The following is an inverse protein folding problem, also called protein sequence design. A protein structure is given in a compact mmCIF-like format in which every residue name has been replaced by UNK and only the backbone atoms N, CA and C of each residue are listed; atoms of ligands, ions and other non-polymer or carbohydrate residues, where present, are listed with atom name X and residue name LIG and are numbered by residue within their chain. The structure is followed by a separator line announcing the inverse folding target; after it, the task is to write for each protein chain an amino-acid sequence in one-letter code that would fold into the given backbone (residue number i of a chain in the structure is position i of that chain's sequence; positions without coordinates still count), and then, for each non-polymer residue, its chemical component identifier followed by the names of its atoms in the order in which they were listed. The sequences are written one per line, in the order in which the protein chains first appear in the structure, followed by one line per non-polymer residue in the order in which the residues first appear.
data_IF_820725846788
#
_entry.id   IF_820725846788
#
_cell.length_a   1.000
_cell.length_b   1.000
_cell.length_c   1.000
_cell.angle_alpha   90.00
_cell.angle_beta   90.00
_cell.angle_gamma   90.00
#
_symmetry.space_group_name_H-M   'P 1'
#
loop_
_entity.id
_entity.type
_entity.pdbx_description
1 polymer ?
#
# COMPACT_ATOMS: atom_id res chain seq x y z
N UNK A 1 -26.72 -18.47 -3.29
CA UNK A 1 -26.01 -18.23 -4.23
C UNK A 1 -24.60 -18.54 -3.56
N UNK A 2 -23.62 -19.24 -3.95
CA UNK A 2 -22.36 -19.45 -3.95
C UNK A 2 -21.77 -18.62 -3.85
N UNK A 3 -20.83 -17.91 -3.16
CA UNK A 3 -19.97 -16.46 -3.79
C UNK A 3 -18.88 -16.92 -4.52
N UNK A 4 -19.12 -15.87 -5.53
CA UNK A 4 -17.40 -15.88 -6.84
C UNK A 4 -16.46 -15.23 -6.21
N UNK A 5 -15.28 -15.89 -6.46
CA UNK A 5 -13.94 -15.43 -6.52
C UNK A 5 -13.63 -15.46 -7.86
N UNK A 6 -13.59 -13.55 -7.87
CA UNK A 6 -12.94 -13.51 -9.26
C UNK A 6 -11.61 -12.62 -8.92
N UNK A 7 -10.62 -12.99 -9.77
CA UNK A 7 -9.28 -12.55 -9.65
C UNK A 7 -8.87 -11.54 -10.80
N UNK A 8 -8.62 -10.71 -10.09
CA UNK A 8 -8.26 -9.16 -10.78
C UNK A 8 -6.67 -9.00 -11.33
N UNK A 9 -6.08 -9.19 -12.37
CA UNK A 9 -5.06 -9.36 -13.25
C UNK A 9 -4.66 -8.18 -13.11
N UNK A 10 -4.23 -6.95 -12.59
CA UNK A 10 -3.83 -5.65 -12.38
C UNK A 10 -1.77 -5.42 -12.56
N UNK A 11 -1.80 -6.55 -13.58
CA UNK A 11 -0.33 -6.34 -14.30
C UNK A 11 -0.10 -5.95 -15.50
N UNK A 12 1.18 -5.56 -16.36
CA UNK A 12 1.32 -4.63 -17.03
C UNK A 12 1.77 -5.87 -18.21
N UNK A 13 1.94 -6.92 -17.87
CA UNK A 13 2.49 -8.36 -18.82
C UNK A 13 1.66 -9.58 -19.11
N UNK A 14 1.51 -9.60 -20.18
CA UNK A 14 0.96 -11.04 -20.60
C UNK A 14 0.97 -12.33 -19.51
N UNK A 15 2.48 -12.48 -20.26
CA UNK A 15 3.10 -13.90 -20.01
C UNK A 15 2.81 -14.24 -18.71
N UNK A 16 3.00 -13.22 -18.02
CA UNK A 16 3.21 -13.19 -16.37
C UNK A 16 1.61 -13.28 -15.95
N UNK A 17 0.71 -12.83 -16.32
CA UNK A 17 -0.81 -12.62 -15.79
C UNK A 17 -1.29 -13.93 -16.42
N UNK A 18 -0.68 -14.59 -17.55
CA UNK A 18 -1.24 -15.54 -17.39
C UNK A 18 -0.67 -16.85 -16.33
N UNK A 19 0.66 -16.91 -15.99
CA UNK A 19 0.85 -17.62 -15.37
C UNK A 19 0.32 -17.57 -13.77
N UNK A 20 0.16 -16.39 -13.65
CA UNK A 20 -0.73 -16.30 -12.50
C UNK A 20 -2.00 -16.92 -12.35
N UNK A 21 -2.67 -16.77 -13.92
CA UNK A 21 -4.26 -17.14 -13.70
C UNK A 21 -4.13 -18.55 -13.45
N UNK A 22 -3.26 -19.06 -14.01
CA UNK A 22 -2.72 -20.32 -14.12
C UNK A 22 -2.61 -21.15 -12.15
N UNK A 23 -2.00 -20.36 -11.81
CA UNK A 23 -2.29 -20.69 -10.27
C UNK A 23 -3.12 -20.17 -9.23
N UNK A 24 -3.79 -19.41 -9.83
CA UNK A 24 -4.96 -18.45 -9.26
C UNK A 24 -6.37 -19.82 -9.59
N UNK A 25 -6.32 -20.49 -10.67
CA UNK A 25 -7.29 -21.25 -10.95
C UNK A 25 -7.29 -22.53 -10.48
N UNK A 26 -5.72 -23.17 -9.78
CA UNK A 26 -5.17 -24.06 -9.17
C UNK A 26 -5.53 -23.94 -8.09
N UNK A 27 -6.04 -22.60 -7.48
CA UNK A 27 -6.36 -21.92 -6.03
C UNK A 27 -7.88 -22.27 -5.85
N UNK A 28 -8.23 -22.28 -6.73
CA UNK A 28 -9.47 -22.20 -6.93
C UNK A 28 -10.51 -20.75 -7.18
N UNK A 29 -9.83 -19.98 -8.10
CA UNK A 29 -10.46 -18.87 -8.50
C UNK A 29 -11.66 -19.53 -9.64
N UNK A 30 -12.40 -18.61 -8.94
CA UNK A 30 -14.13 -19.20 -10.60
C UNK A 30 -13.68 -18.11 -11.49
N UNK A 31 -13.62 -16.86 -11.58
CA UNK A 31 -13.42 -15.99 -12.90
C UNK A 31 -12.18 -15.40 -12.79
N UNK A 32 -11.20 -15.20 -13.78
CA UNK A 32 -9.85 -14.16 -14.38
C UNK A 32 -10.58 -12.86 -14.92
N UNK A 33 -9.93 -12.01 -14.04
CA UNK A 33 -10.13 -10.22 -14.86
C UNK A 33 -9.31 -10.23 -15.41
N UNK A 34 -9.03 -9.42 -16.82
CA UNK A 34 -7.80 -9.02 -17.47
C UNK A 34 -7.89 -7.18 -16.94
N UNK A 35 -7.63 -6.73 -16.12
CA UNK A 35 -7.66 -5.93 -15.17
C UNK A 35 -7.41 -4.43 -16.36
N UNK A 36 -7.74 -2.97 -15.68
CA UNK A 36 -7.20 -2.04 -16.61
C UNK A 36 -6.28 -2.19 -17.18
N UNK A 37 -5.45 -1.70 -16.04
CA UNK A 37 -3.55 -1.89 -16.57
C UNK A 37 -3.58 -3.23 -17.80
N UNK A 38 -3.84 -4.18 -17.51
CA UNK A 38 -3.16 -5.12 -18.82
C UNK A 38 -4.04 -4.74 -20.04
N UNK A 39 -5.25 -4.72 -20.28
CA UNK A 39 -5.35 -4.08 -21.06
C UNK A 39 -5.32 -3.03 -22.16
N UNK A 40 -4.75 -2.14 -20.86
CA UNK A 40 -3.90 -0.79 -21.75
C UNK A 40 -2.58 -1.10 -22.16
N UNK A 41 -2.06 -2.21 -21.81
CA UNK A 41 -0.62 -2.15 -22.15
C UNK A 41 -0.65 -3.79 -23.12
N UNK A 42 -1.76 -4.43 -23.13
CA UNK A 42 -1.88 -5.35 -24.09
C UNK A 42 -2.44 -5.81 -25.21
N UNK A 43 -3.69 -4.49 -25.08
CA UNK A 43 -4.55 -4.87 -25.75
C UNK A 43 -5.62 -5.77 -25.22
N UNK A 44 -6.58 -6.38 -26.59
CA UNK A 44 -7.56 -7.02 -26.06
C UNK A 44 -7.15 -8.61 -26.45
N UNK A 45 -5.73 -8.57 -26.87
CA UNK A 45 -5.02 -9.75 -27.29
C UNK A 45 -4.72 -10.83 -25.85
N UNK A 46 -4.77 -10.12 -24.53
CA UNK A 46 -4.79 -10.50 -23.60
C UNK A 46 -6.21 -11.64 -23.24
N UNK A 47 -7.63 -10.78 -22.90
CA UNK A 47 -8.53 -11.42 -23.24
C UNK A 47 -8.71 -12.53 -24.06
N UNK A 48 -7.73 -12.38 -25.68
CA UNK A 48 -8.13 -13.80 -26.75
C UNK A 48 -6.89 -14.94 -25.54
N UNK A 49 -6.12 -14.31 -24.64
CA UNK A 49 -5.19 -15.91 -24.16
C UNK A 49 -6.04 -16.24 -23.37
N UNK A 50 -6.30 -15.60 -22.37
CA UNK A 50 -7.27 -15.96 -21.05
C UNK A 50 -8.49 -16.96 -21.70
N UNK A 51 -9.27 -16.44 -22.98
CA UNK A 51 -10.16 -17.18 -23.36
C UNK A 51 -9.44 -18.68 -23.71
N UNK A 52 -8.25 -18.83 -24.36
CA UNK A 52 -7.95 -19.62 -24.79
C UNK A 52 -7.65 -20.79 -24.07
N UNK A 53 -6.38 -20.30 -22.90
CA UNK A 53 -6.36 -21.03 -21.80
C UNK A 53 -7.19 -21.22 -20.96
N UNK A 54 -8.25 -20.80 -20.85
CA UNK A 54 -9.55 -20.77 -19.70
C UNK A 54 -10.64 -21.24 -20.14
N UNK A 55 -11.24 -22.37 -21.43
CA UNK A 55 -12.44 -22.03 -21.81
C UNK A 55 -13.25 -22.46 -21.00
N UNK A 56 -12.96 -23.09 -19.56
CA UNK A 56 -14.60 -23.17 -18.84
C UNK A 56 -14.50 -22.54 -17.73
N UNK A 57 -13.95 -20.99 -17.86
CA UNK A 57 -13.59 -20.15 -16.73
C UNK A 57 -14.36 -18.89 -17.44
N UNK A 58 -14.85 -17.99 -16.64
CA UNK A 58 -15.72 -16.92 -16.95
C UNK A 58 -14.56 -15.98 -17.02
N UNK A 59 -14.53 -15.29 -18.19
CA UNK A 59 -13.43 -14.50 -18.51
C UNK A 59 -14.28 -12.58 -18.36
N UNK A 60 -13.57 -11.73 -17.45
CA UNK A 60 -14.23 -10.76 -17.74
C UNK A 60 -12.86 -9.58 -18.09
N UNK A 61 -13.49 -8.64 -18.55
CA UNK A 61 -13.00 -7.57 -19.17
C UNK A 61 -13.19 -6.14 -18.50
N UNK A 62 -12.51 -5.89 -17.53
CA UNK A 62 -12.15 -4.70 -17.04
C UNK A 62 -11.94 -3.28 -17.90
N UNK A 63 -12.77 -3.21 -18.87
CA UNK A 63 -12.70 -2.07 -19.75
C UNK A 63 -12.60 -0.58 -18.91
N UNK A 64 -13.55 -0.80 -18.29
CA UNK A 64 -13.63 0.77 -17.54
C UNK A 64 -14.33 1.90 -18.61
N UNK A 65 -15.41 0.98 -19.46
CA UNK A 65 -15.84 1.83 -20.28
C UNK A 65 -16.92 3.11 -19.96
N UNK A 66 -16.29 4.29 -20.12
CA UNK A 66 -16.96 5.96 -20.21
C UNK A 66 -17.95 6.35 -21.53
N UNK A 67 -16.93 5.59 -22.75
CA UNK A 67 -18.14 6.25 -23.95
C UNK A 67 -17.71 5.48 -24.60
N UNK A 68 -18.53 5.36 -25.92
CA UNK A 68 -18.32 4.64 -26.48
C UNK A 68 -18.94 2.77 -26.44
N UNK A 69 -20.24 2.97 -25.51
CA UNK A 69 -20.20 1.60 -25.03
C UNK A 69 -20.94 0.67 -26.05
N UNK A 70 -21.34 0.83 -27.02
CA UNK A 70 -21.45 -0.72 -27.87
C UNK A 70 -20.27 -0.98 -28.57
N UNK A 71 -19.46 -0.29 -28.84
CA UNK A 71 -17.97 -0.26 -29.75
C UNK A 71 -16.76 -1.21 -28.69
N UNK A 72 -16.92 -0.83 -27.36
CA UNK A 72 -15.87 -1.54 -26.56
C UNK A 72 -16.21 -2.95 -25.65
N UNK A 73 -18.05 -2.77 -26.04
CA UNK A 73 -18.33 -4.22 -25.60
C UNK A 73 -17.81 -5.27 -26.46
N UNK A 74 -18.48 -4.71 -28.16
CA UNK A 74 -18.33 -5.32 -29.39
C UNK A 74 -16.81 -6.04 -28.85
N UNK A 75 -15.71 -5.18 -28.72
CA UNK A 75 -14.45 -5.17 -29.03
C UNK A 75 -14.14 -6.36 -27.79
N UNK A 76 -14.36 -6.44 -26.72
CA UNK A 76 -14.32 -7.08 -25.42
C UNK A 76 -14.95 -8.67 -25.76
N UNK A 77 -16.53 -8.66 -26.34
CA UNK A 77 -17.12 -10.05 -26.15
C UNK A 77 -16.38 -10.55 -27.54
N UNK A 78 -16.11 -10.32 -28.82
CA UNK A 78 -15.47 -10.62 -29.63
C UNK A 78 -13.66 -11.34 -29.50
N UNK A 79 -13.36 -10.89 -28.18
CA UNK A 79 -12.33 -11.30 -27.89
C UNK A 79 -12.33 -12.16 -26.76
N UNK A 80 -13.40 -12.81 -26.37
CA UNK A 80 -13.68 -13.94 -25.95
C UNK A 80 -14.05 -13.43 -23.90
N UNK A 81 -14.69 -12.45 -24.00
CA UNK A 81 -14.98 -12.17 -22.75
C UNK A 81 -16.48 -12.59 -22.23
N UNK A 82 -16.52 -13.08 -21.47
CA UNK A 82 -17.88 -13.14 -20.77
C UNK A 82 -19.04 -11.98 -19.90
N UNK A 83 -17.85 -11.41 -19.14
CA UNK A 83 -18.46 -9.99 -18.09
C UNK A 83 -17.63 -8.96 -19.00
N UNK A 84 -18.39 -8.05 -18.95
CA UNK A 84 -17.46 -6.44 -19.45
C UNK A 84 -17.90 -5.56 -18.27
N UNK A 85 -16.79 -4.72 -18.03
CA UNK A 85 -17.36 -3.58 -17.02
C UNK A 85 -17.40 -2.42 -17.49
N UNK A 86 -17.76 -1.49 -17.07
CA UNK A 86 -18.30 -0.05 -17.80
C UNK A 86 -18.48 0.40 -16.41
N UNK A 87 -17.98 1.90 -16.23
CA UNK A 87 -18.29 3.10 -15.23
C UNK A 87 -19.92 3.57 -14.85
N UNK A 88 -19.84 3.48 -13.72
CA UNK A 88 -21.55 4.13 -13.63
C UNK A 88 -21.48 5.54 -14.07
N UNK A 89 -20.73 6.52 -13.76
CA UNK A 89 -20.41 7.63 -14.10
C UNK A 89 -20.83 8.05 -15.39
N UNK A 90 -20.56 7.04 -16.64
CA UNK A 90 -21.31 6.85 -17.93
C UNK A 90 -22.75 7.86 -17.99
N UNK A 91 -23.00 8.12 -19.24
CA UNK A 91 -24.03 8.78 -19.37
C UNK A 91 -25.18 7.68 -20.01
N UNK A 92 -26.17 7.39 -19.95
CA UNK A 92 -27.43 6.29 -19.81
C UNK A 92 -27.08 6.11 -21.28
N UNK A 93 -26.85 7.01 -22.15
CA UNK A 93 -26.84 6.56 -23.60
C UNK A 93 -26.08 5.76 -24.15
N UNK A 94 -24.23 5.38 -23.28
CA UNK A 94 -23.70 5.05 -23.29
C UNK A 94 -24.22 3.68 -22.61
N UNK A 95 -24.87 3.62 -21.54
CA UNK A 95 -24.78 2.34 -21.19
C UNK A 95 -25.51 1.54 -21.73
N UNK A 96 -27.14 1.85 -22.16
CA UNK A 96 -27.77 1.79 -23.01
C UNK A 96 -27.39 0.91 -24.96
N UNK A 97 -26.54 1.60 -25.57
CA UNK A 97 -25.87 1.17 -26.37
C UNK A 97 -25.10 -0.07 -26.01
N UNK A 98 -23.97 -0.51 -25.02
CA UNK A 98 -23.29 -1.71 -23.90
C UNK A 98 -24.90 -2.68 -24.19
N UNK A 99 -25.84 -2.08 -23.23
CA UNK A 99 -26.61 -3.15 -23.33
C UNK A 99 -27.22 -4.10 -24.19
N UNK A 100 -27.35 -3.40 -25.34
CA UNK A 100 -27.78 -3.60 -26.76
C UNK A 100 -26.66 -4.94 -27.25
N UNK A 101 -25.34 -3.85 -27.26
CA UNK A 101 -24.34 -4.75 -27.81
C UNK A 101 -24.01 -6.38 -26.92
N UNK A 102 -24.03 -5.77 -25.77
CA UNK A 102 -23.77 -7.29 -24.66
C UNK A 102 -24.83 -8.38 -25.07
N UNK A 103 -26.26 -7.84 -25.02
CA UNK A 103 -27.43 -9.03 -25.47
C UNK A 103 -27.11 -9.25 -27.16
N UNK A 104 -27.03 -8.64 -28.11
CA UNK A 104 -26.28 -9.30 -29.23
C UNK A 104 -25.26 -10.09 -29.09
N UNK A 105 -24.07 -10.68 -28.77
CA UNK A 105 -23.07 -10.93 -28.36
C UNK A 105 -23.38 -12.11 -27.23
N UNK A 106 -24.31 -11.97 -26.88
CA UNK A 106 -24.81 -13.15 -25.60
C UNK A 106 -23.92 -13.09 -23.87
N UNK A 107 -23.20 -11.77 -23.78
CA UNK A 107 -22.28 -11.05 -22.38
C UNK A 107 -23.32 -10.44 -21.79
N UNK A 108 -22.32 -10.02 -20.61
CA UNK A 108 -22.84 -9.36 -19.47
C UNK A 108 -22.14 -8.31 -19.08
N UNK A 109 -22.86 -7.21 -18.85
CA UNK A 109 -22.31 -6.16 -17.79
C UNK A 109 -22.57 -6.14 -16.26
N UNK A 110 -21.12 -5.85 -15.91
CA UNK A 110 -21.13 -4.98 -14.67
C UNK A 110 -20.49 -3.71 -14.84
N UNK A 111 -21.15 -2.69 -13.69
CA UNK A 111 -21.29 -1.32 -13.88
C UNK A 111 -20.43 -1.62 -12.26
N UNK A 112 -19.19 -0.39 -12.22
CA UNK A 112 -18.10 -0.24 -11.70
C UNK A 112 -18.52 1.39 -10.80
N UNK A 113 -19.53 1.41 -9.74
CA UNK A 113 -19.81 2.72 -9.11
C UNK A 113 -18.55 3.72 -8.62
N UNK A 114 -17.52 3.36 -9.41
CA UNK A 114 -16.88 4.35 -8.56
C UNK A 114 -16.87 5.70 -9.08
N UNK A 115 -16.59 6.78 -8.44
CA UNK A 115 -16.80 8.05 -8.15
C UNK A 115 -17.91 8.78 -8.59
N UNK A 116 -19.36 7.22 -8.46
CA UNK A 116 -20.37 7.93 -8.88
C UNK A 116 -20.72 8.65 -7.44
N UNK A 117 -21.51 9.80 -6.75
CA UNK A 117 -21.85 10.82 -5.87
C UNK A 117 -22.96 9.98 -5.49
N UNK A 118 -24.15 9.65 -5.87
CA UNK A 118 -25.22 8.96 -5.14
C UNK A 118 -25.23 7.47 -5.91
N UNK A 119 -24.22 6.34 -5.39
CA UNK A 119 -24.67 5.34 -5.89
C UNK A 119 -25.53 4.18 -5.53
N UNK A 120 -26.86 4.56 -4.54
CA UNK A 120 -27.89 3.82 -4.75
C UNK A 120 -29.16 3.86 -5.19
N UNK A 121 -29.07 5.92 -5.71
CA UNK A 121 -29.86 5.90 -6.45
C UNK A 121 -29.27 5.46 -8.05
N UNK A 122 -28.39 5.45 -8.32
CA UNK A 122 -27.35 5.30 -9.47
C UNK A 122 -27.77 4.00 -9.82
N UNK A 123 -27.59 2.74 -8.91
CA UNK A 123 -28.01 1.56 -8.44
C UNK A 123 -29.44 1.45 -8.95
N UNK A 124 -30.31 1.63 -8.90
CA UNK A 124 -31.40 1.91 -9.19
C UNK A 124 -32.13 2.03 -10.32
N UNK A 125 -31.23 3.02 -11.04
CA UNK A 125 -31.21 3.44 -13.03
C UNK A 125 -30.48 2.25 -13.36
N UNK A 126 -29.39 1.55 -12.59
CA UNK A 126 -28.65 1.09 -14.00
C UNK A 126 -29.83 -0.61 -14.30
N UNK A 127 -30.37 -0.56 -13.29
CA UNK A 127 -31.45 -1.63 -12.75
C UNK A 127 -32.29 -1.51 -13.79
N UNK A 128 -32.89 -0.26 -14.29
CA UNK A 128 -33.90 -0.12 -15.12
C UNK A 128 -33.71 -0.30 -16.68
N UNK A 129 -31.94 -0.15 -16.57
CA UNK A 129 -31.54 -0.34 -18.07
C UNK A 129 -31.01 -1.23 -18.58
N UNK A 130 -30.79 -2.47 -17.76
CA UNK A 130 -30.64 -4.06 -17.75
C UNK A 130 -29.43 -4.20 -18.01
N UNK A 131 -28.61 -3.38 -16.73
CA UNK A 131 -27.27 -4.10 -16.61
C UNK A 131 -26.99 -5.64 -15.75
N UNK A 132 -26.05 -6.22 -15.78
CA UNK A 132 -26.64 -7.48 -15.21
C UNK A 132 -25.71 -7.75 -13.53
N UNK A 133 -24.89 -6.76 -13.46
CA UNK A 133 -24.15 -7.03 -12.18
C UNK A 133 -23.56 -5.46 -11.70
N UNK A 134 -23.75 -5.06 -10.65
CA UNK A 134 -23.02 -3.82 -9.93
C UNK A 134 -22.10 -4.40 -9.16
N UNK A 135 -20.79 -3.28 -9.12
CA UNK A 135 -19.83 -3.38 -8.43
C UNK A 135 -19.42 -2.51 -7.64
N UNK A 136 -19.21 -2.52 -6.27
CA UNK A 136 -18.63 -1.52 -5.40
C UNK A 136 -16.87 -1.60 -5.63
N UNK A 137 -16.11 -0.38 -5.86
CA UNK A 137 -14.61 -0.63 -5.55
C UNK A 137 -14.58 0.68 -4.98
N UNK A 138 -13.74 0.46 -3.89
CA UNK A 138 -13.19 1.13 -3.34
C UNK A 138 -12.05 2.32 -3.78
N UNK A 139 -11.65 3.04 -4.14
CA UNK A 139 -11.06 3.69 -4.72
C UNK A 139 -8.94 3.45 -3.82
N UNK A 140 -8.49 3.34 -4.58
CA UNK A 140 -6.32 3.23 -4.30
C UNK A 140 -6.41 4.42 -3.35
N UNK A 141 -6.82 5.45 -3.20
CA UNK A 141 -6.50 6.56 -2.59
C UNK A 141 -7.60 6.56 -1.11
N UNK A 142 -8.80 5.92 -1.36
CA UNK A 142 -9.90 5.66 0.04
C UNK A 142 -9.31 4.67 0.73
N UNK A 143 -8.39 3.61 -0.03
CA UNK A 143 -7.83 2.30 0.87
C UNK A 143 -7.05 2.89 1.48
N UNK A 144 -6.07 3.37 0.77
CA UNK A 144 -5.16 4.19 1.60
C UNK A 144 -5.34 5.12 2.89
N UNK A 145 -6.37 5.23 2.77
CA UNK A 145 -7.17 6.31 4.11
C UNK A 145 -7.74 5.17 4.81
N UNK A 146 -8.18 4.07 4.61
CA UNK A 146 -8.32 2.73 5.94
C UNK A 146 -10.01 2.63 5.91
N UNK A 147 -10.74 3.32 4.53
CA UNK A 147 -12.40 3.63 4.71
C UNK A 147 -12.51 2.20 4.06
N UNK A 148 -14.23 1.36 4.82
CA UNK A 148 -14.68 0.01 5.17
C UNK A 148 -15.53 0.51 4.02
N UNK A 149 -16.05 -0.03 3.36
CA UNK A 149 -17.23 -0.34 2.40
C UNK A 149 -18.91 -0.63 2.80
N UNK A 150 -18.59 -1.36 4.18
CA UNK A 150 -19.77 -1.85 5.00
C UNK A 150 -21.36 -1.32 4.78
N UNK A 151 -20.81 0.06 4.77
CA UNK A 151 -22.19 0.79 4.96
C UNK A 151 -23.01 0.84 3.71
N UNK A 152 -21.95 0.95 2.41
CA UNK A 152 -22.27 1.29 1.50
C UNK A 152 -23.42 -0.43 0.79
N UNK A 153 -22.35 -1.38 1.43
CA UNK A 153 -22.39 -2.69 0.49
C UNK A 153 -23.73 -2.85 1.08
N UNK A 154 -24.05 -2.85 2.65
CA UNK A 154 -25.65 -3.22 3.29
C UNK A 154 -26.62 -2.49 2.43
N UNK A 155 -26.06 -1.29 2.40
CA UNK A 155 -27.69 -0.26 1.87
C UNK A 155 -28.18 -0.97 0.60
N UNK A 156 -26.73 -0.97 -0.35
CA UNK A 156 -27.35 -1.72 -1.97
C UNK A 156 -27.68 -3.11 -1.39
N UNK A 157 -27.15 -3.64 -0.90
CA UNK A 157 -27.94 -5.22 -0.82
C UNK A 157 -29.11 -5.12 0.00
N UNK A 158 -29.50 -4.04 0.34
CA UNK A 158 -31.06 -4.38 0.77
C UNK A 158 -31.71 -3.57 -0.23
N UNK A 159 -31.59 -2.49 -1.26
CA UNK A 159 -32.43 -1.85 -2.00
C UNK A 159 -32.16 -2.82 -3.51
N UNK A 160 -31.36 -3.14 -3.97
CA UNK A 160 -30.79 -3.73 -5.16
C UNK A 160 -31.05 -5.10 -5.01
N UNK A 161 -31.77 -5.70 -6.14
CA UNK A 161 -32.25 -7.62 -6.99
C UNK A 161 -30.59 -7.95 -7.39
N UNK A 162 -29.86 -7.27 -7.83
CA UNK A 162 -28.75 -7.58 -8.60
C UNK A 162 -27.78 -8.21 -7.49
N UNK A 163 -26.93 -9.13 -8.29
CA UNK A 163 -25.45 -9.56 -7.42
C UNK A 163 -24.55 -8.39 -7.88
N UNK A 164 -24.20 -8.05 -6.39
CA UNK A 164 -23.10 -7.02 -6.28
C UNK A 164 -21.62 -8.09 -5.91
N UNK A 165 -20.75 -6.86 -6.77
CA UNK A 165 -19.85 -7.75 -6.77
C UNK A 165 -18.70 -6.20 -5.78
N UNK A 166 -17.81 -6.97 -4.87
CA UNK A 166 -17.18 -5.70 -4.70
C UNK A 166 -15.46 -5.80 -4.48
N UNK A 167 -14.84 -4.99 -4.83
CA UNK A 167 -13.71 -4.79 -5.20
C UNK A 167 -12.85 -4.11 -4.27
N UNK A 168 -11.53 -3.88 -4.54
CA UNK A 168 -10.49 -3.13 -3.20
C UNK A 168 -10.54 -3.58 -2.27
N UNK A 169 -8.94 -3.79 -2.37
CA UNK A 169 -7.81 -4.38 -0.60
C UNK A 169 -8.75 -5.53 0.13
N UNK A 170 -9.34 -5.99 -0.69
CA UNK A 170 -9.61 -7.81 -0.04
C UNK A 170 -8.71 -8.39 0.01
N UNK A 171 -8.97 -9.46 1.12
CA UNK A 171 -7.59 -10.23 1.47
C UNK A 171 -8.58 -11.74 2.65
N UNK A 172 -8.08 -12.33 3.04
CA UNK A 172 -8.26 -13.40 3.64
C UNK A 172 -8.63 -13.34 5.25
N UNK A 173 -8.92 -12.11 5.29
CA UNK A 173 -9.30 -11.14 6.69
C UNK A 173 -10.74 -10.55 6.34
N UNK A 174 -10.51 -10.00 5.14
CA UNK A 174 -11.90 -9.44 4.66
C UNK A 174 -13.39 -9.74 4.11
N UNK A 175 -12.74 -10.98 3.34
CA UNK A 175 -13.48 -11.43 2.21
C UNK A 175 -14.72 -12.18 3.01
N UNK A 176 -14.49 -12.54 4.54
CA UNK A 176 -15.98 -13.05 4.87
C UNK A 176 -16.68 -12.63 5.40
N UNK A 177 -16.28 -10.79 6.01
CA UNK A 177 -17.33 -9.67 6.04
C UNK A 177 -18.29 -9.40 5.32
N UNK A 178 -17.12 -9.17 3.85
CA UNK A 178 -17.92 -8.51 2.85
C UNK A 178 -18.90 -9.53 2.31
N UNK A 179 -18.71 -11.05 2.40
CA UNK A 179 -19.95 -12.02 1.83
C UNK A 179 -21.16 -11.35 2.45
N UNK A 180 -20.86 -11.34 4.31
CA UNK A 180 -21.75 -12.16 5.43
C UNK A 180 -23.12 -10.51 5.34
N UNK A 181 -22.33 -9.15 4.50
CA UNK A 181 -22.90 -8.11 3.93
C UNK A 181 -23.34 -7.61 2.60
N UNK A 182 -23.99 -8.86 1.86
CA UNK A 182 -24.56 -8.67 0.56
C UNK A 182 -23.68 -9.37 -0.36
N UNK A 183 -22.10 -9.44 -0.49
CA UNK A 183 -21.71 -9.22 -1.96
C UNK A 183 -21.57 -10.89 -2.35
N UNK A 184 -22.07 -11.01 -3.36
CA UNK A 184 -22.50 -12.03 -4.49
C UNK A 184 -20.94 -12.27 -5.18
N UNK A 185 -20.28 -11.37 -5.36
CA UNK A 185 -18.96 -11.50 -6.24
C UNK A 185 -17.75 -10.93 -5.15
N UNK A 186 -16.79 -11.56 -5.23
CA UNK A 186 -15.46 -11.04 -4.89
C UNK A 186 -14.44 -10.58 -5.36
N UNK A 187 -13.94 -9.52 -5.44
CA UNK A 187 -12.86 -9.36 -6.03
C UNK A 187 -11.46 -9.20 -5.80
N UNK A 188 -10.34 -9.93 -5.93
CA UNK A 188 -9.14 -9.99 -5.23
C UNK A 188 -7.63 -9.88 -6.50
N UNK A 189 -7.35 -8.75 -5.85
CA UNK A 189 -6.17 -8.14 -6.62
C UNK A 189 -4.76 -8.77 -6.36
N UNK A 190 -4.01 -7.79 -5.84
CA UNK A 190 -2.94 -7.48 -4.65
C UNK A 190 -2.86 -8.67 -3.88
N UNK A 191 -3.88 -9.16 -2.96
CA UNK A 191 -3.57 -10.10 -1.98
C UNK A 191 -3.56 -12.31 -2.62
N UNK A 192 -3.66 -11.49 -4.18
CA UNK A 192 -3.21 -13.15 -4.81
C UNK A 192 -2.29 -12.80 -5.65
N UNK A 193 -2.28 -11.80 -6.41
CA UNK A 193 -1.29 -11.06 -7.73
C UNK A 193 0.18 -10.63 -7.20
N UNK A 194 0.22 -10.52 -5.95
CA UNK A 194 1.53 -10.22 -5.14
C UNK A 194 1.84 -11.04 -4.29
N UNK A 195 1.61 -12.41 -3.97
CA UNK A 195 1.56 -13.34 -3.15
C UNK A 195 2.76 -14.18 -3.76
N UNK A 196 3.49 -14.70 -2.60
CA UNK A 196 4.95 -15.58 -2.50
C UNK A 196 4.42 -17.18 -3.60
N UNK A 197 3.16 -17.25 -2.79
CA UNK A 197 2.44 -18.42 -3.71
C UNK A 197 0.73 -17.92 -4.24
N UNK A 198 0.94 -17.91 -5.09
CA UNK A 198 -0.56 -17.40 -5.84
C UNK A 198 -1.34 -18.42 -5.57
N UNK A 199 -1.50 -19.87 -5.90
CA UNK A 199 -2.31 -20.91 -5.35
C UNK A 199 -2.51 -20.85 -4.04
N UNK A 200 -1.89 -21.10 -3.01
CA UNK A 200 -2.05 -20.69 -1.68
C UNK A 200 -2.99 -19.91 -1.38
N UNK A 201 -2.45 -18.65 -1.96
CA UNK A 201 -3.18 -17.49 -1.07
C UNK A 201 -4.31 -17.22 -1.62
N UNK A 202 -4.55 -18.02 -3.13
CA UNK A 202 -5.84 -17.98 -3.72
C UNK A 202 -7.08 -19.23 -2.53
N UNK A 203 -6.55 -19.69 -2.42
CA UNK A 203 -7.32 -21.11 -1.43
C UNK A 203 -7.63 -20.75 -0.63
N UNK A 204 -7.11 -20.22 0.20
CA UNK A 204 -6.47 -19.53 1.43
C UNK A 204 -7.96 -18.71 2.25
N UNK A 205 -7.94 -17.74 0.91
CA UNK A 205 -9.10 -17.20 0.55
C UNK A 205 -10.47 -17.60 0.35
N UNK A 206 -10.73 -18.33 -0.73
CA UNK A 206 -11.16 -19.11 -1.24
C UNK A 206 -12.08 -19.96 -0.06
N UNK A 207 -10.84 -20.54 1.07
CA UNK A 207 -11.48 -21.31 2.20
C UNK A 207 -12.18 -19.69 3.08
N UNK A 208 -11.78 -18.90 3.34
CA UNK A 208 -12.19 -17.81 4.37
C UNK A 208 -13.56 -17.21 3.80
N UNK A 209 -13.98 -17.35 2.68
CA UNK A 209 -15.11 -16.96 1.46
C UNK A 209 -16.16 -18.49 2.18
N UNK A 210 -15.76 -19.66 1.93
CA UNK A 210 -16.99 -20.71 2.05
C UNK A 210 -17.12 -20.87 3.16
N UNK A 211 -16.19 -20.54 4.30
CA UNK A 211 -16.33 -20.74 5.73
C UNK A 211 -17.10 -20.08 6.57
N UNK A 212 -17.15 -18.58 5.43
CA UNK A 212 -17.41 -17.26 6.30
C UNK A 212 -16.82 -16.74 7.40
N UNK A 213 -15.44 -17.40 7.27
CA UNK A 213 -14.30 -17.20 8.65
C UNK A 213 -13.14 -16.00 7.95
N UNK A 214 -12.98 -15.32 8.70
CA UNK A 214 -11.66 -14.72 9.08
C UNK A 214 -10.56 -15.47 8.90
N UNK A 215 -9.34 -15.45 8.04
CA UNK A 215 -8.37 -16.09 8.52
C UNK A 215 -7.02 -15.13 7.84
N UNK A 216 -6.66 -14.97 9.65
CA UNK A 216 -5.37 -14.30 9.53
C UNK A 216 -4.55 -13.92 8.47
N UNK A 217 -3.77 -13.04 8.23
CA UNK A 217 -2.96 -13.24 7.23
C UNK A 217 -1.60 -11.53 7.78
N UNK A 218 -0.57 -11.59 7.48
CA UNK A 218 0.30 -10.74 7.92
C UNK A 218 0.94 -9.86 7.09
N UNK A 219 0.33 -10.13 5.13
CA UNK A 219 0.21 -9.53 4.20
C UNK A 219 -0.61 -8.75 3.56
N UNK A 220 -0.77 -7.99 3.20
CA UNK A 220 -2.12 -7.39 2.16
C UNK A 220 -3.16 -6.62 3.38
N UNK A 221 -1.93 -6.46 4.22
CA UNK A 221 -3.09 -5.64 5.49
C UNK A 221 -2.99 -4.05 5.36
N UNK A 222 -4.22 -3.40 5.69
CA UNK A 222 -3.84 -1.97 5.72
C UNK A 222 -4.14 -1.53 7.00
N UNK A 223 -3.42 -0.90 7.83
CA UNK A 223 -3.51 -0.18 8.77
C UNK A 223 -4.22 1.15 8.82
N UNK A 224 -5.16 1.38 10.13
CA UNK A 224 -5.25 2.69 10.25
C UNK A 224 -4.41 3.82 11.54
N UNK A 225 -5.16 4.58 11.57
CA UNK A 225 -4.08 5.63 12.11
C UNK A 225 -3.40 5.52 13.91
N UNK A 226 -4.23 4.22 14.33
CA UNK A 226 -4.16 3.57 15.67
C UNK A 226 -2.85 2.45 15.43
N UNK A 227 -2.95 1.99 14.69
CA UNK A 227 -1.66 1.15 14.09
C UNK A 227 -0.46 1.12 13.27
N UNK A 228 -0.44 2.70 13.38
CA UNK A 228 0.84 3.10 12.54
C UNK A 228 2.06 2.90 12.80
N UNK A 229 2.10 2.51 14.33
CA UNK A 229 3.64 2.42 14.50
C UNK A 229 3.99 0.74 14.39
N UNK A 230 2.57 -0.50 14.67
CA UNK A 230 3.00 -1.98 13.79
C UNK A 230 3.25 -1.54 12.65
N UNK A 231 2.83 -0.89 11.75
CA UNK A 231 2.71 -0.55 10.27
C UNK A 231 4.15 -0.18 9.82
N UNK A 232 4.97 1.31 10.51
CA UNK A 232 5.94 1.86 10.27
C UNK A 232 6.86 0.58 10.78
N UNK A 233 7.12 -0.40 11.81
CA UNK A 233 8.03 -1.24 12.36
C UNK A 233 7.90 -2.69 11.30
N UNK A 234 6.92 -2.42 10.12
CA UNK A 234 6.98 -3.44 9.32
C UNK A 234 7.95 -3.29 8.00
N UNK A 235 7.96 -2.17 7.58
CA UNK A 235 8.59 -1.71 6.84
C UNK A 235 10.22 -1.05 6.84
N UNK A 236 10.77 -1.27 5.77
CA UNK A 236 12.30 -0.41 5.92
C UNK A 236 12.26 1.01 5.41
N UNK A 237 13.44 1.93 5.71
CA UNK A 237 13.36 3.14 5.23
C UNK A 237 13.73 3.81 4.25
N UNK A 238 14.20 2.16 3.35
CA UNK A 238 14.00 2.82 1.81
C UNK A 238 12.98 2.46 0.78
N UNK A 239 11.65 1.36 1.79
CA UNK A 239 10.25 1.57 1.67
C UNK A 239 9.74 2.43 1.91
N UNK A 240 9.91 2.96 2.90
CA UNK A 240 9.50 4.26 3.66
C UNK A 240 9.63 5.58 2.12
N UNK A 241 10.40 5.53 1.99
CA UNK A 241 10.83 6.64 1.17
C UNK A 241 10.68 6.62 -0.42
N UNK A 242 10.62 5.25 -0.69
CA UNK A 242 10.10 4.77 -2.51
C UNK A 242 8.72 5.73 -2.41
N UNK A 243 7.38 4.84 -1.40
CA UNK A 243 6.56 5.42 -0.90
C UNK A 243 6.06 6.89 -1.22
N UNK A 244 7.10 7.72 -1.08
CA UNK A 244 7.30 9.17 -0.52
C UNK A 244 7.78 9.35 -1.69
N UNK A 245 7.89 8.72 -2.78
CA UNK A 245 8.69 9.32 -3.84
C UNK A 245 9.76 10.09 -3.78
N UNK A 246 10.43 8.96 -3.04
CA UNK A 246 11.77 8.84 -3.11
C UNK A 246 12.63 10.04 -2.21
N UNK A 247 11.67 11.09 -1.07
CA UNK A 247 11.70 12.19 0.44
C UNK A 247 11.86 11.31 1.45
N UNK A 248 12.05 12.13 2.58
CA UNK A 248 11.87 11.95 3.91
C UNK A 248 13.14 11.73 4.55
N UNK A 249 14.75 11.01 3.66
CA UNK A 249 15.52 10.65 3.94
C UNK A 249 16.45 11.82 4.60
N UNK A 250 17.09 11.32 6.33
CA UNK A 250 17.95 12.85 6.60
C UNK A 250 19.15 12.61 6.23
N UNK A 251 19.71 13.85 5.69
CA UNK A 251 21.00 13.70 4.89
C UNK A 251 22.22 13.81 5.87
N UNK A 252 23.03 12.37 5.49
CA UNK A 252 24.43 12.64 6.56
C UNK A 252 24.17 12.35 8.24
N UNK A 253 22.70 11.44 8.23
CA UNK A 253 22.53 11.03 9.52
C UNK A 253 22.56 9.55 9.35
N UNK A 254 23.93 9.60 10.31
CA UNK A 254 23.94 7.62 9.86
C UNK A 254 24.13 6.59 11.55
N UNK A 255 23.47 5.46 11.37
CA UNK A 255 23.09 4.70 12.81
C UNK A 255 24.55 4.52 13.08
N UNK A 256 25.44 4.90 14.54
CA UNK A 256 26.48 4.86 15.18
C UNK A 256 26.80 3.32 15.38
N UNK A 257 25.70 2.51 15.47
CA UNK A 257 25.26 0.94 16.09
C UNK A 257 24.45 0.21 14.48
N UNK A 258 24.13 -0.92 14.03
CA UNK A 258 23.81 -1.61 13.26
C UNK A 258 22.74 -2.51 13.97
N UNK A 259 21.67 -3.14 13.62
CA UNK A 259 20.61 -4.17 13.93
C UNK A 259 19.92 -3.47 14.70
N UNK A 260 19.53 -2.56 15.02
CA UNK A 260 18.58 -1.81 14.86
C UNK A 260 17.10 -1.41 14.15
N UNK A 261 15.96 -1.18 14.22
CA UNK A 261 14.58 -0.87 13.64
C UNK A 261 14.05 0.34 14.66
N UNK A 262 13.80 1.18 14.55
CA UNK A 262 13.90 2.65 15.10
C UNK A 262 12.27 2.58 14.73
N UNK A 263 11.27 3.09 15.50
CA UNK A 263 10.00 3.74 15.04
C UNK A 263 9.29 4.66 16.39
N UNK A 264 9.20 5.97 15.92
CA UNK A 264 8.99 6.64 17.40
C UNK A 264 8.30 7.93 16.81
N UNK A 265 7.28 8.57 17.20
CA UNK A 265 6.86 10.07 17.16
C UNK A 265 8.28 10.91 17.55
N UNK A 266 8.49 12.01 16.96
CA UNK A 266 9.39 13.08 17.37
C UNK A 266 8.97 14.26 18.16
N UNK A 267 10.15 14.08 18.99
CA UNK A 267 9.95 15.21 19.86
C UNK A 267 11.07 16.38 19.69
N UNK A 268 10.84 17.11 18.80
CA UNK A 268 11.81 17.86 18.28
C UNK A 268 12.79 18.94 19.54
N UNK A 269 14.15 18.94 19.15
CA UNK A 269 14.99 20.02 19.93
C UNK A 269 15.82 20.47 19.25
N UNK A 270 15.51 22.12 19.47
CA UNK A 270 17.10 23.10 18.42
C UNK A 270 17.94 23.35 19.54
N UNK A 271 19.13 23.36 19.27
CA UNK A 271 20.20 24.00 20.52
C UNK A 271 20.95 23.97 19.85
N UNK A 272 22.57 24.89 20.07
CA UNK A 272 23.89 25.95 19.73
C UNK A 272 24.69 24.33 19.51
N UNK A 273 25.48 24.54 18.82
CA UNK A 273 27.04 23.78 18.58
C UNK A 273 27.48 23.35 20.34
N UNK A 274 27.65 22.25 21.00
CA UNK A 274 27.89 22.11 22.08
C UNK A 274 27.01 21.96 23.44
N UNK A 275 25.91 22.63 23.23
CA UNK A 275 24.88 23.09 23.94
C UNK A 275 24.11 21.88 24.55
N UNK A 276 24.27 20.95 25.49
CA UNK A 276 23.38 20.10 26.00
C UNK A 276 22.43 20.00 26.81
N UNK A 277 22.55 21.32 27.23
CA UNK A 277 21.02 21.24 28.46
C UNK A 277 19.85 21.10 27.77
N UNK A 278 19.33 21.50 26.76
CA UNK A 278 17.81 20.92 25.75
C UNK A 278 17.82 19.58 25.62
N UNK A 279 18.58 18.88 25.05
CA UNK A 279 18.84 17.71 24.80
C UNK A 279 18.52 16.68 26.16
N UNK A 280 19.18 17.21 27.16
CA UNK A 280 18.59 16.65 28.48
C UNK A 280 17.37 16.49 28.72
N UNK A 281 17.02 17.75 28.78
CA UNK A 281 15.84 18.17 29.62
C UNK A 281 14.74 17.51 28.61
N UNK A 282 14.44 17.61 27.50
CA UNK A 282 13.67 17.05 26.47
C UNK A 282 13.55 15.22 26.95
N UNK A 283 14.87 14.57 27.98
CA UNK A 283 14.66 13.58 27.95
C UNK A 283 13.84 13.09 29.39
N UNK A 284 13.19 14.46 30.21
CA UNK A 284 12.60 14.96 31.01
C UNK A 284 10.81 14.48 30.45
N UNK A 285 10.70 15.43 29.48
CA UNK A 285 9.99 15.85 28.92
C UNK A 285 9.17 15.20 28.06
N UNK A 286 9.94 13.76 27.49
CA UNK A 286 9.35 12.79 26.17
C UNK A 286 8.65 11.44 27.05
N UNK A 287 7.74 11.38 26.23
CA UNK A 287 6.95 10.13 26.43
C UNK A 287 7.57 8.51 26.50
N UNK A 288 7.05 7.73 26.63
CA UNK A 288 7.72 6.48 26.65
C UNK A 288 7.14 6.49 25.22
N UNK A 289 8.48 5.53 23.67
CA UNK A 289 8.20 5.16 22.67
C UNK A 289 8.70 6.59 21.50
N UNK A 290 8.83 7.41 22.42
CA UNK A 290 8.98 8.83 21.38
C UNK A 290 10.52 9.09 21.11
N UNK A 291 10.85 9.55 19.90
CA UNK A 291 11.94 9.50 19.11
C UNK A 291 12.43 11.07 18.98
N UNK A 292 13.89 11.44 20.34
CA UNK A 292 14.54 12.59 20.37
C UNK A 292 14.85 13.12 18.79
N UNK A 293 14.34 14.06 18.39
CA UNK A 293 15.50 14.56 17.28
C UNK A 293 15.88 15.78 17.64
N UNK A 294 17.25 16.30 17.45
CA UNK A 294 18.24 17.35 18.30
C UNK A 294 18.80 17.75 17.01
N UNK A 295 18.25 19.13 16.82
CA UNK A 295 19.06 20.04 15.53
C UNK A 295 20.09 20.50 16.49
N UNK A 296 21.53 20.95 16.01
CA UNK A 296 22.25 21.15 16.36
C UNK A 296 23.12 22.27 14.87
N UNK A 297 22.32 22.33 14.16
CA UNK A 297 23.19 22.98 12.93
C UNK A 297 23.92 22.34 12.24
N UNK A 298 24.71 21.04 11.99
CA UNK A 298 25.23 20.46 12.36
C UNK A 298 26.86 20.71 12.66
N UNK A 299 26.47 20.73 14.45
CA UNK A 299 27.78 20.96 15.40
C UNK A 299 28.78 20.38 15.14
N UNK A 300 30.10 20.68 15.75
CA UNK A 300 31.17 19.61 15.44
C UNK A 300 31.50 19.49 16.85
N UNK A 301 30.76 19.84 17.99
CA UNK A 301 30.88 19.51 19.34
C UNK A 301 30.05 18.13 20.19
N UNK A 302 29.91 17.77 20.68
CA UNK A 302 29.17 16.79 21.72
C UNK A 302 28.19 17.36 21.91
N UNK A 303 26.92 16.77 22.22
CA UNK A 303 25.41 17.03 22.99
C UNK A 303 25.03 16.08 23.43
N UNK A 304 25.50 14.98 23.36
CA UNK A 304 24.99 13.84 23.73
C UNK A 304 25.78 12.41 23.93
N UNK A 305 25.75 11.78 24.67
CA UNK A 305 27.26 10.69 25.17
C UNK A 305 26.53 10.06 26.01
N UNK A 306 27.16 9.18 27.08
CA UNK A 306 27.06 7.62 27.70
C UNK A 306 25.28 8.13 28.57
N UNK A 307 25.30 9.29 30.02
CA UNK A 307 24.67 9.55 30.61
C UNK A 307 23.39 9.67 29.83
N UNK A 308 23.29 10.52 28.91
CA UNK A 308 22.12 10.56 28.17
C UNK A 308 21.10 9.22 27.95
N UNK A 309 21.83 8.53 27.64
CA UNK A 309 21.72 7.61 26.82
C UNK A 309 21.03 6.59 27.82
N UNK A 310 21.44 6.26 28.52
CA UNK A 310 21.30 5.61 29.94
C UNK A 310 20.06 5.90 30.70
N UNK A 311 19.58 7.78 30.62
CA UNK A 311 18.21 8.76 30.75
C UNK A 311 17.01 8.06 29.94
N UNK A 312 17.68 8.68 28.03
CA UNK A 312 17.12 7.87 27.30
C UNK A 312 16.18 6.70 27.47
N UNK A 313 17.46 5.54 27.54
CA UNK A 313 17.11 3.95 28.08
C UNK A 313 15.69 3.76 28.69
N UNK A 314 16.22 4.12 29.76
CA UNK A 314 15.61 4.19 31.11
C UNK A 314 14.35 4.58 31.25
N UNK A 315 13.90 5.89 30.24
CA UNK A 315 12.88 6.79 30.13
C UNK A 315 11.88 5.69 28.85
N UNK A 316 12.56 5.02 28.66
CA UNK A 316 11.57 4.15 27.21
C UNK A 316 11.78 5.16 25.98
N UNK A 317 12.67 5.44 25.42
CA UNK A 317 12.45 6.18 24.50
C UNK A 317 13.12 5.06 23.30
N UNK A 318 12.37 5.53 22.23
CA UNK A 318 12.61 4.55 20.93
C UNK A 318 13.98 4.48 20.22
N UNK A 319 14.23 6.05 20.73
CA UNK A 319 16.03 6.47 20.40
C UNK A 319 16.29 7.82 19.88
N UNK A 320 17.07 8.37 19.13
CA UNK A 320 17.57 9.86 19.11
C UNK A 320 18.14 9.99 18.08
N UNK A 321 18.03 10.95 17.44
CA UNK A 321 18.74 11.10 16.02
C UNK A 321 19.37 12.51 16.29
N UNK A 322 20.27 13.07 15.59
CA UNK A 322 21.34 14.19 16.60
C UNK A 322 21.72 14.49 15.16
N UNK A 323 21.59 15.83 14.69
CA UNK A 323 22.45 16.63 13.59
C UNK A 323 23.25 16.92 14.23
N UNK A 324 24.35 16.50 14.86
CA UNK A 324 25.56 17.13 15.52
C UNK A 324 26.04 15.69 15.66
N UNK A 325 26.77 15.96 16.82
CA UNK A 325 28.12 15.29 17.51
C UNK A 325 27.25 14.41 18.72
N UNK A 326 27.85 13.07 18.88
CA UNK A 326 27.96 12.49 20.08
C UNK A 326 29.29 11.86 20.35
N UNK A 327 29.46 11.57 21.87
CA UNK A 327 30.78 11.27 21.97
C UNK A 327 30.28 9.64 23.20
N UNK A 328 31.43 9.31 23.84
CA UNK A 328 31.57 8.00 24.50
C UNK A 328 30.99 6.75 24.15
N UNK A 329 31.71 6.43 22.54
CA UNK A 329 30.98 5.97 21.38
C UNK A 329 31.05 4.05 21.99
N UNK A 330 32.72 3.92 22.58
CA UNK A 330 32.62 2.74 23.24
C UNK A 330 31.46 2.09 24.68
N UNK A 331 30.76 3.21 25.02
CA UNK A 331 29.73 3.13 26.25
C UNK A 331 28.17 2.80 25.14
N UNK A 332 28.13 4.01 24.31
CA UNK A 332 26.90 3.52 23.75
C UNK A 332 26.79 2.94 22.74
N UNK A 333 27.93 1.37 22.27
CA UNK A 333 27.69 0.72 21.73
C UNK A 333 27.33 -1.11 22.67
N UNK A 334 27.88 -0.39 24.04
CA UNK A 334 27.31 -1.43 24.99
C UNK A 334 25.92 -0.96 25.47
N UNK A 335 25.46 0.00 25.47
CA UNK A 335 24.34 0.14 26.08
C UNK A 335 22.59 -0.42 25.07
N UNK A 336 22.98 -0.72 23.85
CA UNK A 336 22.82 -0.82 22.66
C UNK A 336 20.80 -0.17 22.85
N UNK A 337 21.20 0.86 22.87
CA UNK A 337 20.48 2.22 22.61
C UNK A 337 20.53 3.03 20.66
N UNK A 338 19.07 2.52 20.34
CA UNK A 338 19.13 3.22 18.93
C UNK A 338 19.44 4.75 18.85
N UNK A 339 20.76 5.14 17.74
CA UNK A 339 21.39 6.37 18.15
C UNK A 339 22.05 6.49 16.75
N UNK A 340 21.17 7.90 15.93
CA UNK A 340 21.92 8.11 14.82
C UNK A 340 22.71 9.74 14.77
N UNK A 341 23.44 9.96 14.48
CA UNK A 341 24.16 11.28 14.65
C UNK A 341 24.84 11.44 13.05
N UNK A 342 25.34 12.53 12.98
CA UNK A 342 26.28 13.22 12.21
C UNK A 342 27.75 12.75 12.28
N UNK A 343 27.96 13.02 13.46
CA UNK A 343 29.40 12.80 13.75
C UNK A 343 29.99 12.43 15.24
N UNK A 344 30.92 11.56 15.33
CA UNK A 344 31.49 10.94 16.56
C UNK A 344 32.64 11.18 16.83
N UNK A 345 32.87 11.86 18.30
CA UNK A 345 33.89 12.98 18.31
C UNK A 345 34.21 12.87 19.85
N UNK A 346 35.38 13.27 20.20
CA UNK A 346 35.84 13.07 21.65
C UNK A 346 35.34 14.26 22.50
N UNK A 347 35.76 15.40 22.06
CA UNK A 347 35.04 16.88 22.57
C UNK A 347 33.38 16.97 22.82
N UNK A 348 33.25 17.16 24.59
CA UNK A 348 31.92 17.81 24.70
C UNK A 348 31.90 19.21 24.88
N UNK A 349 30.52 19.52 24.68
CA UNK A 349 30.47 20.94 25.11
C UNK A 349 29.89 21.16 26.44
N UNK A 350 29.19 22.36 27.03
CA UNK A 350 29.00 22.81 27.83
C UNK A 350 27.38 22.78 28.27
N UNK A 351 26.49 23.10 29.33
CA UNK A 351 24.87 23.55 29.51
C UNK A 351 24.93 24.85 29.42
N UNK A 352 24.64 25.30 28.39
CA UNK A 352 23.97 26.58 28.33
C UNK A 352 22.98 27.33 28.54
N UNK A 353 22.07 26.17 28.44
CA UNK A 353 20.66 26.52 28.25
C UNK A 353 19.76 27.20 27.19
N UNK A 354 20.44 27.21 26.17
CA UNK A 354 19.55 27.82 25.06
C UNK A 354 19.41 27.06 23.78
N UNK A 355 18.25 27.24 23.29
CA UNK A 355 17.36 26.61 22.29
C UNK A 355 15.96 26.23 22.79
N UNK A 356 15.53 25.55 22.06
CA UNK A 356 14.07 25.10 21.93
C UNK A 356 13.80 23.64 22.14
N UNK A 357 12.50 22.94 22.80
CA UNK A 357 11.65 21.73 22.60
C UNK A 357 10.57 21.85 22.43
N UNK A 358 10.26 21.31 21.19
CA UNK A 358 9.14 21.09 20.82
C UNK A 358 9.06 22.14 19.39
N UNK A 359 9.65 22.81 18.98
CA UNK A 359 9.94 23.53 17.58
C UNK A 359 10.43 23.14 15.92
N UNK A 360 9.54 23.65 15.43
CA UNK A 360 10.18 22.89 13.63
C UNK A 360 11.39 23.33 13.65
N UNK A 361 12.21 22.25 13.68
CA UNK A 361 13.35 22.20 12.99
C UNK A 361 13.87 21.72 11.54
N UNK A 362 15.38 21.66 11.26
CA UNK A 362 15.83 21.10 10.39
C UNK A 362 16.86 20.34 10.74
N UNK A 363 16.43 19.37 10.19
CA UNK A 363 17.25 17.69 10.76
C UNK A 363 17.66 17.13 9.62
N UNK A 364 18.61 16.96 8.75
CA UNK A 364 19.28 16.21 7.65
C UNK A 364 18.36 16.84 6.64
N UNK A 365 18.72 18.37 6.20
CA UNK A 365 18.05 18.89 5.45
C UNK A 365 16.77 17.90 5.06
N UNK A 366 15.58 18.15 6.32
CA UNK A 366 14.08 17.61 5.92
C UNK A 366 13.71 18.57 7.07
N UNK A 367 12.50 19.71 7.05
CA UNK A 367 11.96 20.05 7.88
C UNK A 367 10.86 19.12 9.08
N UNK A 368 11.22 19.15 10.41
CA UNK A 368 10.55 17.49 11.04
C UNK A 368 9.59 18.67 12.38
N UNK A 369 8.27 18.54 12.28
CA UNK A 369 8.15 19.16 13.58
C UNK A 369 7.36 18.06 14.46
N UNK A 370 7.27 18.17 15.72
CA UNK A 370 6.72 17.76 17.24
C UNK A 370 5.76 16.48 16.86
N UNK A 371 5.76 15.77 16.44
CA UNK A 371 4.43 14.71 16.44
C UNK A 371 5.03 13.60 15.22
N UNK A 372 5.69 14.17 14.06
CA UNK A 372 5.93 13.60 13.06
C UNK A 372 6.73 12.32 13.22
N UNK A 373 6.42 11.35 12.35
CA UNK A 373 6.88 9.65 12.57
C UNK A 373 8.26 9.90 11.94
N UNK A 374 9.38 9.36 13.31
CA UNK A 374 10.34 9.37 12.61
C UNK A 374 10.48 7.35 12.81
N UNK A 375 11.69 6.92 11.52
CA UNK A 375 11.80 5.18 11.25
C UNK A 375 13.13 6.02 10.70
N UNK A 376 13.75 4.82 11.67
CA UNK A 376 15.52 4.39 11.19
C UNK A 376 15.81 3.27 11.43
N UNK A 377 16.93 2.84 10.25
CA UNK A 377 17.18 1.26 10.07
C UNK A 377 18.69 1.57 10.19
N UNK A 378 19.30 0.36 9.41
CA UNK A 378 20.92 0.29 9.11
C UNK A 378 20.96 1.06 7.59
N UNK A 379 20.27 2.05 7.05
CA UNK A 379 20.24 2.78 5.57
C UNK A 379 20.34 3.98 6.28
N UNK A 380 19.74 4.09 7.25
CA UNK A 380 19.61 5.71 7.58
C UNK A 380 17.97 6.35 8.40
N UNK A 381 17.79 7.45 8.25
CA UNK A 381 16.31 7.44 9.35
C UNK A 381 15.80 8.34 7.88
N UNK A 382 14.24 8.22 7.89
CA UNK A 382 13.07 8.95 7.31
C UNK A 382 12.12 9.57 8.52
N UNK A 383 11.81 10.49 7.89
CA UNK A 383 10.35 11.55 8.40
C UNK A 383 9.54 11.45 7.86
N UNK A 384 8.71 11.12 8.28
CA UNK A 384 6.92 10.91 7.37
C UNK A 384 6.06 11.60 8.40
N UNK A 385 6.05 13.19 7.66
CA UNK A 385 4.64 14.32 8.30
C UNK A 385 3.54 13.40 8.62
N UNK A 386 3.15 13.93 10.27
CA UNK A 386 1.75 13.58 10.54
C UNK A 386 0.88 13.36 10.39
N UNK A 387 0.36 14.03 8.85
CA UNK A 387 -0.93 14.06 8.58
C UNK A 387 -1.00 13.22 7.64
N UNK A 388 -0.06 13.18 6.89
CA UNK A 388 -0.01 11.45 5.84
C UNK A 388 0.30 10.04 6.03
N UNK A 389 0.91 10.28 7.44
CA UNK A 389 1.63 9.06 8.21
C UNK A 389 0.93 7.58 7.93
N UNK A 390 -0.73 7.54 7.70
CA UNK A 390 -1.45 6.57 7.39
C UNK A 390 -1.10 5.96 5.78
N UNK A 391 -1.30 6.76 5.03
CA UNK A 391 -1.32 6.62 3.50
C UNK A 391 0.20 6.23 3.09
N UNK A 392 1.04 6.99 4.10
CA UNK A 392 2.38 6.36 3.74
C UNK A 392 3.10 4.80 4.24
N UNK A 393 2.66 4.90 5.42
CA UNK A 393 2.53 3.60 5.99
C UNK A 393 1.90 2.40 4.88
N UNK A 394 0.69 2.71 4.50
CA UNK A 394 -0.12 1.80 3.70
C UNK A 394 0.58 1.37 2.13
N UNK A 395 1.47 2.83 2.00
CA UNK A 395 2.18 2.97 0.37
C UNK A 395 3.45 1.91 0.73
N UNK A 396 4.00 2.43 1.88
CA UNK A 396 5.33 1.13 2.00
C UNK A 396 5.18 -0.02 1.99
N UNK A 397 3.92 -0.56 3.05
CA UNK A 397 3.74 -2.07 2.69
C UNK A 397 3.42 -2.41 1.73
N UNK A 398 2.62 -1.92 0.34
CA UNK A 398 2.40 -2.14 -0.85
C UNK A 398 3.74 -2.58 -2.01
N UNK A 399 4.80 -1.13 -1.28
CA UNK A 399 6.09 -1.60 -2.05
C UNK A 399 6.65 -2.49 -1.42
N UNK A 400 7.03 -3.09 -0.20
CA UNK A 400 7.68 -4.32 0.57
C UNK A 400 6.91 -5.27 -0.11
N UNK A 401 5.68 -5.56 0.05
CA UNK A 401 4.96 -6.43 -0.93
C UNK A 401 5.57 -6.72 -2.36
N UNK A 402 5.58 -5.49 -3.07
CA UNK A 402 5.88 -5.78 -4.71
C UNK A 402 7.59 -5.88 -5.02
N UNK A 403 8.04 -5.79 -3.96
CA UNK A 403 9.65 -6.01 -3.82
C UNK A 403 9.86 -7.50 -3.41
N UNK A 404 8.67 -7.86 -2.36
CA UNK A 404 9.02 -9.50 -2.33
C UNK A 404 8.46 -10.44 -3.22
N UNK A 405 7.61 -9.94 -4.17
CA UNK A 405 7.13 -10.50 -5.08
C UNK A 405 8.30 -10.45 -6.26
N UNK A 406 8.96 -9.38 -6.96
CA UNK A 406 9.64 -9.27 -7.16
C UNK A 406 11.46 -10.09 -6.75
N UNK A 407 11.63 -10.36 -5.92
CA UNK A 407 12.64 -10.96 -5.50
C UNK A 407 12.38 -12.57 -5.48
N UNK A 408 11.07 -12.87 -5.09
CA UNK A 408 11.04 -14.48 -5.62
C UNK A 408 11.07 -14.38 -7.07
N UNK A 409 11.31 -13.80 -7.84
CA UNK A 409 11.28 -13.90 -8.95
C UNK A 409 12.40 -14.05 -9.79
N UNK A 410 13.39 -13.15 -9.02
CA UNK A 410 14.83 -13.18 -8.88
C UNK A 410 15.19 -14.17 -8.81
N UNK A 411 14.63 -15.14 -7.60
CA UNK A 411 14.90 -16.39 -7.06
C UNK A 411 14.71 -17.45 -7.73
N UNK A 412 13.87 -18.15 -8.94
CA UNK A 412 13.09 -18.48 -10.00
C UNK A 412 14.02 -18.51 -10.81
N UNK A 413 15.46 -17.44 -11.30
CA UNK A 413 16.36 -17.40 -12.33
C UNK A 413 16.14 -16.33 -13.09
N UNK A 414 15.21 -15.63 -12.47
CA UNK A 414 14.97 -14.44 -13.35
C UNK A 414 16.00 -13.05 -12.99
N UNK A 415 16.56 -12.43 -14.06
CA UNK A 415 17.45 -11.23 -13.96
C UNK A 415 16.48 -10.23 -13.40
N UNK A 416 16.33 -9.15 -12.57
CA UNK A 416 16.04 -7.94 -12.63
C UNK A 416 15.64 -7.10 -13.77
N UNK A 417 16.44 -7.26 -14.70
CA UNK A 417 16.19 -6.17 -15.75
C UNK A 417 15.19 -7.06 -16.69
N UNK A 418 15.03 -8.36 -16.53
CA UNK A 418 14.36 -9.27 -17.49
C UNK A 418 12.68 -9.10 -16.64
N UNK A 419 12.78 -9.49 -15.42
CA UNK A 419 11.23 -9.50 -14.66
C UNK A 419 10.74 -8.25 -14.75
N UNK A 420 11.64 -6.80 -14.25
CA UNK A 420 10.85 -5.52 -14.81
C UNK A 420 10.70 -5.05 -16.20
N UNK A 421 11.42 -5.84 -17.56
CA UNK A 421 11.19 -5.62 -18.74
C UNK A 421 11.90 -4.20 -19.10
N UNK A 422 13.06 -4.23 -18.24
CA UNK A 422 13.62 -2.51 -18.58
C UNK A 422 13.84 -2.34 -19.88
N UNK A 423 14.18 -3.33 -20.89
CA UNK A 423 14.43 -3.03 -22.59
C UNK A 423 13.31 -2.45 -23.13
N UNK A 424 12.04 -2.69 -22.08
CA UNK A 424 10.46 -2.44 -23.23
C UNK A 424 10.48 -0.72 -22.96
N UNK A 425 11.55 -0.11 -22.13
CA UNK A 425 11.92 1.52 -21.73
C UNK A 425 12.97 1.84 -22.38
N UNK A 426 13.59 1.22 -23.17
CA UNK A 426 15.12 1.71 -24.14
C UNK A 426 14.71 2.81 -25.26
N UNK A 427 14.84 4.00 -25.55
CA UNK A 427 14.55 4.53 -26.40
C UNK A 427 15.19 3.70 -27.77
N UNK A 428 14.17 3.13 -28.77
CA UNK A 428 14.45 3.52 -30.20
C UNK A 428 15.49 3.80 -30.34
N UNK A 429 16.39 3.86 -30.86
CA UNK A 429 17.18 5.21 -31.06
C UNK A 429 17.31 4.18 -32.56
N UNK A 430 16.34 5.01 -33.37
CA UNK A 430 16.49 4.52 -34.97
C UNK A 430 17.62 4.77 -35.79
#
# INVERSE_FOLDING_TARGET
MKPILQVALDLLNADRALTIAHDAVKGGADWLEAGTPLIKSEGMNIVRKLREQFPNKTIVADMKTMDTGALETEMAAKAGADVISLLGASDDSTIRDAVKSARKYGVKLMVDLIGVPDPVKRACSLETLGVDYLCIHIGIDEQMHGKKPHQLLQTLAKHSHFPIAVAGGLNSETVAETINHGATIVIVGGAITKAQNVSEATRTIKKAMTQKKKITTDLFKKYDATELYDAFHRVSTPNISDAMHKQGALQGIRPITTGFHMVGRALTVRTIDGDWAKPIEAIDKAEKGTVLVVDVNKGTTAVWGELATWSAKLKELAGVVIDGAVRDYDDLLKIQFPIFSRYIVPNAGEPKGLGEISAEITCGNQTIRTGDWIIGDDSGVVVVPQEIAQEIANRALDVKEQENRIREEIKHGGSLGSVLKVKKWEKKVG
#
